data_IF_597966353759
#
_entry.id   IF_597966353759
#
_cell.length_a   1.000
_cell.length_b   1.000
_cell.length_c   1.000
_cell.angle_alpha   90.00
_cell.angle_beta   90.00
_cell.angle_gamma   90.00
#
_symmetry.space_group_name_H-M   'P 1'
#
loop_
_entity.id
_entity.type
_entity.pdbx_description
1 polymer ?
#
# COMPACT_ATOMS: atom_id res chain seq x y z
N UNK A 1 49.57 -22.85 31.59
CA UNK A 1 49.75 -22.82 30.35
C UNK A 1 48.68 -23.70 29.24
N UNK A 2 48.27 -25.35 29.56
CA UNK A 2 47.81 -26.01 28.25
C UNK A 2 45.97 -25.49 28.90
N UNK A 3 45.33 -24.94 30.09
CA UNK A 3 44.23 -24.14 30.24
C UNK A 3 43.75 -23.34 28.66
N UNK A 4 45.26 -22.28 28.74
CA UNK A 4 44.63 -21.27 28.18
C UNK A 4 44.75 -21.11 26.65
N UNK A 5 45.40 -22.65 25.78
CA UNK A 5 45.73 -22.76 24.84
C UNK A 5 44.20 -23.61 24.30
N UNK A 6 43.59 -24.25 25.13
CA UNK A 6 42.03 -24.97 25.28
C UNK A 6 40.98 -23.93 24.84
N UNK A 7 41.29 -22.67 25.69
CA UNK A 7 40.05 -21.58 25.56
C UNK A 7 40.67 -21.21 23.72
N UNK A 8 41.86 -20.78 23.59
CA UNK A 8 41.97 -20.20 22.56
C UNK A 8 41.59 -21.25 21.15
N UNK A 9 41.91 -22.43 21.25
CA UNK A 9 41.56 -23.57 20.10
C UNK A 9 39.66 -23.05 20.44
N UNK A 10 38.72 -23.43 21.26
CA UNK A 10 37.39 -23.23 21.36
C UNK A 10 36.95 -21.68 20.37
N UNK A 11 37.59 -20.82 21.43
CA UNK A 11 37.56 -19.30 20.51
C UNK A 11 37.35 -19.79 18.92
N UNK A 12 38.23 -20.24 18.56
CA UNK A 12 38.90 -20.34 17.04
C UNK A 12 37.67 -21.49 16.31
N UNK A 13 37.44 -22.04 17.00
CA UNK A 13 36.69 -23.13 16.34
C UNK A 13 34.91 -22.16 16.41
N UNK A 14 34.64 -21.74 17.28
CA UNK A 14 33.01 -20.80 17.15
C UNK A 14 33.37 -19.87 16.26
N UNK A 15 34.55 -19.34 16.01
CA UNK A 15 34.71 -18.21 14.92
C UNK A 15 34.17 -18.90 13.96
N UNK A 16 35.12 -19.89 13.81
CA UNK A 16 34.70 -20.49 12.13
C UNK A 16 33.59 -21.33 11.78
N UNK A 17 32.92 -21.61 13.11
CA UNK A 17 31.45 -22.55 12.54
C UNK A 17 30.75 -21.34 12.66
N UNK A 18 31.03 -20.03 12.92
CA UNK A 18 30.10 -18.33 12.71
C UNK A 18 30.05 -18.47 11.81
N UNK A 19 31.51 -18.17 11.18
CA UNK A 19 31.66 -17.74 9.47
C UNK A 19 31.29 -18.36 8.35
N UNK A 20 31.24 -20.05 8.86
CA UNK A 20 30.95 -21.46 7.87
C UNK A 20 29.19 -21.54 7.95
N UNK A 21 28.89 -20.92 9.04
CA UNK A 21 27.27 -20.88 9.22
C UNK A 21 27.03 -19.62 8.18
N UNK A 22 26.88 -20.19 7.13
CA UNK A 22 25.75 -19.45 6.09
C UNK A 22 24.80 -18.95 6.82
N UNK A 23 24.27 -17.60 7.01
CA UNK A 23 23.16 -16.96 7.58
C UNK A 23 22.96 -17.03 6.23
N UNK A 24 21.23 -17.90 5.75
CA UNK A 24 20.65 -17.20 4.97
C UNK A 24 20.45 -16.00 4.54
N UNK A 25 21.15 -14.77 4.49
CA UNK A 25 20.37 -14.10 3.88
C UNK A 25 19.76 -14.84 2.73
N UNK A 26 18.53 -15.42 2.68
CA UNK A 26 17.79 -15.44 1.69
C UNK A 26 18.13 -14.40 0.95
N UNK A 27 18.05 -14.39 -0.23
CA UNK A 27 18.31 -13.66 -1.14
C UNK A 27 16.86 -13.17 -1.64
N UNK A 28 15.86 -12.27 -0.38
CA UNK A 28 14.66 -11.70 -1.09
C UNK A 28 15.31 -11.13 -2.20
N UNK A 29 15.10 -11.84 -3.29
CA UNK A 29 15.46 -11.09 -4.59
C UNK A 29 14.28 -9.41 -4.76
N UNK A 30 14.50 -8.51 -3.88
CA UNK A 30 14.51 -7.26 -4.39
C UNK A 30 14.49 -7.46 -6.35
N UNK A 31 13.83 -7.10 -6.51
CA UNK A 31 13.57 -6.32 -8.18
C UNK A 31 14.87 -6.58 -8.85
N UNK A 32 15.86 -7.45 -9.07
CA UNK A 32 16.86 -7.69 -9.57
C UNK A 32 16.91 -7.47 -11.08
N UNK A 33 16.18 -8.44 -12.11
CA UNK A 33 15.99 -7.97 -13.20
C UNK A 33 14.95 -7.31 -13.46
N UNK A 34 15.06 -6.68 -15.01
CA UNK A 34 14.36 -6.22 -15.36
C UNK A 34 12.94 -6.65 -15.40
N UNK A 35 13.06 -7.48 -15.84
CA UNK A 35 11.27 -8.24 -15.94
C UNK A 35 10.67 -8.15 -14.59
N UNK A 36 10.86 -8.14 -13.29
CA UNK A 36 11.22 -8.35 -12.21
C UNK A 36 10.74 -7.27 -12.39
N UNK A 37 11.43 -5.79 -12.34
CA UNK A 37 11.15 -4.68 -12.08
C UNK A 37 10.21 -3.82 -12.86
N UNK A 38 9.95 -4.53 -13.83
CA UNK A 38 8.83 -3.39 -15.05
C UNK A 38 7.39 -4.52 -14.76
N UNK A 39 7.40 -5.87 -14.22
CA UNK A 39 6.02 -6.36 -13.76
C UNK A 39 5.66 -6.16 -12.11
N UNK A 40 6.62 -5.39 -11.72
CA UNK A 40 6.76 -4.85 -10.35
C UNK A 40 6.07 -3.38 -10.61
N UNK A 41 6.53 -2.19 -11.47
CA UNK A 41 6.13 -1.53 -11.77
C UNK A 41 4.81 -1.20 -12.38
N UNK A 42 4.32 -2.40 -13.46
CA UNK A 42 2.99 -2.50 -14.12
C UNK A 42 2.03 -2.88 -12.80
N UNK A 43 2.11 -3.45 -11.77
CA UNK A 43 1.70 -4.25 -10.49
C UNK A 43 1.47 -2.95 -9.57
N UNK A 44 2.21 -2.12 -9.57
CA UNK A 44 2.09 -0.68 -8.78
C UNK A 44 1.84 0.45 -9.25
N UNK A 45 1.35 0.36 -10.04
CA UNK A 45 0.69 1.62 -11.40
C UNK A 45 -0.78 1.51 -10.97
N UNK A 46 -1.18 2.39 -10.76
CA UNK A 46 -3.02 2.56 -11.12
C UNK A 46 -3.55 2.81 -12.39
N UNK A 47 -4.50 2.50 -12.34
CA UNK A 47 -5.23 1.98 -14.16
C UNK A 47 -5.82 3.66 -14.16
N UNK A 48 -5.86 4.25 -13.05
CA UNK A 48 -6.75 5.68 -13.48
C UNK A 48 -5.41 6.67 -13.14
N UNK A 49 -5.44 7.53 -14.04
CA UNK A 49 -5.10 9.03 -12.82
C UNK A 49 -5.41 9.59 -11.75
N UNK A 50 -4.64 10.11 -10.87
CA UNK A 50 -4.92 10.93 -9.74
C UNK A 50 -6.36 11.68 -10.14
N UNK A 51 -6.58 12.42 -11.48
CA UNK A 51 -7.64 13.14 -11.64
C UNK A 51 -8.77 12.77 -12.11
N UNK A 52 -8.42 11.32 -12.65
CA UNK A 52 -9.52 10.49 -12.92
C UNK A 52 -10.35 10.05 -11.45
N UNK A 53 -9.91 9.64 -10.56
CA UNK A 53 -10.05 9.16 -9.64
C UNK A 53 -10.88 10.14 -8.45
N UNK A 54 -10.62 11.54 -8.61
CA UNK A 54 -10.97 12.34 -7.72
C UNK A 54 -12.24 12.54 -8.81
N UNK A 55 -12.24 12.82 -10.27
CA UNK A 55 -13.64 13.10 -11.01
C UNK A 55 -14.42 11.78 -10.55
N UNK A 56 -14.16 10.92 -10.29
CA UNK A 56 -15.28 9.59 -9.94
C UNK A 56 -16.10 10.15 -8.89
N UNK A 57 -15.26 10.38 -8.23
CA UNK A 57 -15.83 10.63 -6.82
C UNK A 57 -16.83 11.82 -6.44
N UNK A 58 -15.94 13.08 -7.25
CA UNK A 58 -16.86 14.06 -7.18
C UNK A 58 -18.67 13.88 -8.12
N UNK A 59 -18.37 13.10 -9.09
CA UNK A 59 -19.49 12.90 -10.18
C UNK A 59 -20.13 12.24 -8.80
N UNK A 60 -19.83 10.75 -8.15
CA UNK A 60 -20.58 10.19 -7.26
C UNK A 60 -21.34 10.90 -6.47
N UNK A 61 -20.62 12.38 -6.11
CA UNK A 61 -20.92 13.11 -4.82
C UNK A 61 -22.47 13.50 -5.47
N UNK A 62 -21.81 13.90 -6.56
CA UNK A 62 -23.16 15.03 -7.59
C UNK A 62 -24.38 14.08 -7.66
N UNK A 63 -23.81 12.85 -7.74
CA UNK A 63 -25.30 12.07 -8.30
C UNK A 63 -25.91 11.57 -7.46
N UNK A 64 -25.16 10.37 -6.42
CA UNK A 64 -25.94 9.31 -5.51
C UNK A 64 -25.69 10.04 -4.26
N UNK A 65 -25.01 11.07 -3.48
CA UNK A 65 -24.90 11.83 -1.92
C UNK A 65 -25.72 12.74 -2.20
N UNK A 66 -26.86 12.76 -0.98
CA UNK A 66 -27.60 13.73 -0.68
C UNK A 66 -27.05 14.98 -0.24
N UNK A 67 -25.77 15.13 0.62
CA UNK A 67 -25.57 15.73 0.87
C UNK A 67 -23.84 16.26 0.25
N UNK A 68 -23.93 15.85 -0.67
CA UNK A 68 -22.48 15.41 -1.94
C UNK A 68 -22.26 17.62 -1.90
N UNK A 69 -23.16 17.89 -2.69
CA UNK A 69 -22.98 19.42 -2.37
C UNK A 69 -22.60 20.35 -1.79
N UNK A 70 -22.39 19.43 -0.66
CA UNK A 70 -21.70 20.19 0.66
C UNK A 70 -20.44 20.30 0.95
N UNK A 71 -20.22 18.81 0.38
CA UNK A 71 -18.61 18.56 -0.04
C UNK A 71 -18.04 18.84 -1.23
N UNK A 72 -18.77 19.45 -1.79
CA UNK A 72 -18.11 19.53 -3.55
C UNK A 72 -18.00 21.15 -3.63
N UNK A 73 -18.48 22.20 -2.37
CA UNK A 73 -18.03 23.08 -2.11
C UNK A 73 -16.37 23.50 -2.06
N UNK A 74 -15.20 22.28 -1.23
CA UNK A 74 -14.35 22.79 -0.91
C UNK A 74 -13.44 21.33 -1.88
N UNK A 75 -14.08 20.92 -2.73
CA UNK A 75 -13.42 20.25 -3.50
C UNK A 75 -12.23 20.10 -4.15
N UNK A 76 -11.56 21.60 -4.44
CA UNK A 76 -10.06 21.67 -4.81
C UNK A 76 -8.69 20.97 -2.75
N UNK A 77 -9.80 21.11 -2.09
CA UNK A 77 -9.19 20.11 -0.67
C UNK A 77 -9.21 18.68 -0.95
N UNK A 78 -9.76 18.09 -1.64
CA UNK A 78 -9.46 16.74 -2.40
C UNK A 78 -8.51 16.12 -2.59
N UNK A 79 -7.65 15.34 -1.24
CA UNK A 79 -6.52 14.55 -1.70
C UNK A 79 -7.03 13.07 -2.21
N UNK A 80 -6.09 12.49 -2.97
CA UNK A 80 -6.70 11.19 -3.55
C UNK A 80 -5.33 10.25 -3.32
N UNK A 81 -4.94 8.93 -2.54
CA UNK A 81 -3.48 8.26 -2.33
C UNK A 81 -4.52 6.96 -3.15
N UNK A 82 -3.38 6.35 -3.68
CA UNK A 82 -3.70 4.74 -4.31
C UNK A 82 -2.97 3.75 -3.49
N UNK A 83 -3.97 2.68 -3.34
CA UNK A 83 -3.23 1.74 -3.15
C UNK A 83 -3.74 0.27 -3.46
N UNK A 84 -2.31 -0.37 -3.76
CA UNK A 84 -2.73 -2.03 -4.00
C UNK A 84 -2.87 -3.08 -2.85
N UNK A 85 -3.84 -3.84 -3.03
CA UNK A 85 -4.36 -5.00 -1.96
C UNK A 85 -4.57 -4.60 -0.75
N UNK A 86 -5.76 -3.48 -0.25
CA UNK A 86 -6.18 -2.71 0.81
C UNK A 86 -6.88 -3.86 1.78
N UNK A 87 -6.00 -3.71 3.22
CA UNK A 87 -6.21 -4.97 4.02
C UNK A 87 -7.60 -4.54 4.86
N UNK A 88 -8.19 -3.67 5.13
CA UNK A 88 -9.65 -3.29 5.43
C UNK A 88 -10.51 -4.64 5.21
N UNK A 89 -11.32 -4.75 6.09
CA UNK A 89 -12.77 -5.65 5.75
C UNK A 89 -13.51 -4.63 6.38
N UNK A 90 -14.52 -4.48 4.59
CA UNK A 90 -15.75 -3.49 5.03
C UNK A 90 -17.08 -4.43 4.41
N UNK A 91 -17.08 -5.15 4.02
CA UNK A 91 -18.44 -5.96 3.69
C UNK A 91 -18.76 -5.50 2.13
N UNK A 92 -17.85 -5.10 1.58
CA UNK A 92 -18.09 -4.60 0.18
C UNK A 92 -17.60 -5.13 -0.81
N UNK A 93 -18.07 -5.45 -2.46
CA UNK A 93 -17.33 -6.24 -3.25
C UNK A 93 -16.04 -5.29 -3.79
N UNK A 94 -14.85 -5.62 -2.85
CA UNK A 94 -13.28 -5.17 -3.50
C UNK A 94 -13.29 -5.20 -4.50
N UNK A 95 -11.98 -4.19 -5.18
CA UNK A 95 -11.17 -4.79 -5.93
C UNK A 95 -9.41 -4.79 -5.29
N UNK A 96 -8.93 -5.38 -6.16
CA UNK A 96 -7.45 -4.92 -5.59
C UNK A 96 -6.93 -3.92 -5.35
N UNK A 97 -6.94 -3.15 -6.00
CA UNK A 97 -7.02 -1.54 -6.11
C UNK A 97 -7.86 -0.29 -5.86
N UNK A 98 -7.00 0.25 -5.14
CA UNK A 98 -8.14 1.17 -3.76
C UNK A 98 -7.59 2.79 -4.67
N UNK A 99 -8.47 3.63 -4.69
CA UNK A 99 -8.17 4.95 -4.18
C UNK A 99 -8.85 5.63 -3.30
N UNK A 100 -8.17 6.05 -1.49
CA UNK A 100 -8.95 6.41 -0.68
C UNK A 100 -9.15 7.96 -1.67
N UNK A 101 -10.02 8.92 -0.88
CA UNK A 101 -10.02 10.47 -0.80
C UNK A 101 -10.90 11.16 0.04
N UNK A 102 -10.17 11.72 0.30
CA UNK A 102 -10.55 12.46 1.50
C UNK A 102 -10.66 14.24 1.30
N UNK A 103 -11.33 14.43 2.23
CA UNK A 103 -11.68 15.74 2.11
C UNK A 103 -11.27 16.69 3.26
N UNK A 104 -9.77 17.17 2.94
CA UNK A 104 -9.08 17.69 4.07
C UNK A 104 -9.09 18.94 4.69
N UNK A 105 -10.90 19.44 4.24
CA UNK A 105 -11.42 20.63 5.33
C UNK A 105 -12.68 19.64 6.23
N UNK A 106 -13.14 18.69 6.16
CA UNK A 106 -13.88 17.90 6.52
C UNK A 106 -13.91 16.67 7.43
N UNK A 107 -12.98 16.17 6.63
CA UNK A 107 -12.27 14.92 7.15
C UNK A 107 -13.45 13.55 6.70
N UNK A 108 -14.24 13.72 5.44
CA UNK A 108 -15.11 12.74 5.07
C UNK A 108 -13.91 12.33 4.36
N UNK A 109 -14.20 11.21 4.06
CA UNK A 109 -13.06 10.11 3.16
C UNK A 109 -14.29 8.99 2.30
N UNK A 110 -14.23 8.82 0.77
CA UNK A 110 -14.65 7.75 0.20
C UNK A 110 -13.56 6.70 -0.12
N UNK A 111 -13.87 5.18 -0.47
CA UNK A 111 -13.20 4.46 -1.06
C UNK A 111 -13.59 4.35 -2.44
N UNK A 112 -12.65 4.38 -3.74
CA UNK A 112 -13.03 3.87 -4.95
C UNK A 112 -12.33 2.80 -5.14
N UNK A 113 -12.82 1.39 -5.64
CA UNK A 113 -12.34 0.34 -6.03
C UNK A 113 -12.22 -0.04 -7.52
N UNK A 114 -11.08 0.55 -7.93
CA UNK A 114 -10.71 0.48 -9.66
C UNK A 114 -11.64 -0.48 -10.75
N UNK A 115 -11.05 -1.87 -9.88
CA UNK A 115 -11.20 -2.85 -10.46
C UNK A 115 -12.83 -3.09 -10.65
N UNK A 116 -13.52 -2.88 -9.37
CA UNK A 116 -15.33 -2.81 -9.29
C UNK A 116 -15.68 -1.29 -9.73
N UNK A 117 -15.19 -0.63 -9.73
CA UNK A 117 -16.00 0.60 -10.09
C UNK A 117 -16.91 1.35 -8.98
N UNK A 118 -17.09 0.39 -7.80
CA UNK A 118 -17.74 0.75 -6.47
C UNK A 118 -17.05 1.75 -5.56
N UNK A 119 -18.10 2.94 -5.57
CA UNK A 119 -17.69 4.00 -4.40
C UNK A 119 -18.36 3.90 -2.98
N UNK A 120 -17.52 3.48 -2.15
CA UNK A 120 -17.86 3.59 -0.71
C UNK A 120 -17.47 4.15 0.23
N UNK A 121 -18.59 5.10 0.66
CA UNK A 121 -18.52 6.75 1.68
C UNK A 121 -18.29 5.89 3.42
N UNK A 122 -16.53 6.21 3.67
CA UNK A 122 -16.25 5.69 4.65
C UNK A 122 -16.41 6.51 6.18
N UNK A 123 -16.15 7.81 5.82
CA UNK A 123 -16.51 8.62 6.81
C UNK A 123 -17.18 9.91 5.81
N UNK A 124 -18.38 10.33 6.59
CA UNK A 124 -19.51 11.76 5.70
C UNK A 124 -20.49 10.80 5.86
N UNK A 125 -21.33 11.33 5.47
CA UNK A 125 -23.18 11.88 5.14
C UNK A 125 -23.35 12.10 4.28
N UNK A 126 -23.56 10.21 3.37
CA UNK A 126 -23.98 10.48 2.16
C UNK A 126 -25.25 9.38 1.93
#
# INVERSE_FOLDING_TARGET
MLKWVIVLVVGIAVILIGSAGRIPFTNISLALSEETRLKAAEEHTPSLSRSEALSRVKTYLSEECANGPGYLLNKHRFDATWMRMPRTDDHHVRGMNEWTINDQSSGAMWRFYEDTGEIVTVLGDC
#
